data_IF_188707298709
#
_entry.id   IF_188707298709
#
_cell.length_a   1.000
_cell.length_b   1.000
_cell.length_c   1.000
_cell.angle_alpha   90.00
_cell.angle_beta   90.00
_cell.angle_gamma   90.00
#
_symmetry.space_group_name_H-M   'P 1'
#
loop_
_entity.id
_entity.type
_entity.pdbx_description
1 polymer ?
#
# COMPACT_ATOMS: atom_id res chain seq x y z
N UNK A 1 -12.78 -33.17 6.77
CA UNK A 1 -12.26 -32.40 6.53
C UNK A 1 -12.27 -31.66 8.06
N UNK A 2 -11.70 -30.58 8.05
CA UNK A 2 -11.23 -29.91 9.64
C UNK A 2 -11.98 -28.34 9.40
N UNK A 3 -12.51 -28.58 9.95
CA UNK A 3 -13.39 -26.68 9.68
C UNK A 3 -12.05 -25.75 9.10
N UNK A 4 -12.00 -25.05 8.54
CA UNK A 4 -11.25 -23.89 7.82
C UNK A 4 -11.03 -22.59 9.02
N UNK A 5 -10.18 -22.20 8.96
CA UNK A 5 -9.95 -20.79 9.99
C UNK A 5 -10.31 -19.66 9.40
N UNK A 6 -11.25 -19.17 10.27
CA UNK A 6 -11.44 -17.68 9.17
C UNK A 6 -10.64 -16.91 9.54
N UNK A 7 -10.29 -16.02 8.85
CA UNK A 7 -9.41 -14.67 8.85
C UNK A 7 -10.10 -13.56 8.09
N UNK A 8 -9.66 -11.89 8.60
CA UNK A 8 -10.08 -11.17 8.28
C UNK A 8 -9.00 -10.00 7.46
N UNK A 9 -8.97 -10.09 6.28
CA UNK A 9 -8.33 -9.30 5.11
C UNK A 9 -8.68 -7.85 5.24
N UNK A 10 -8.06 -7.21 5.70
CA UNK A 10 -8.11 -5.45 5.20
C UNK A 10 -7.47 -4.79 4.03
N UNK A 11 -7.76 -4.28 2.94
CA UNK A 11 -7.69 -4.53 1.44
C UNK A 11 -7.22 -2.92 1.71
N UNK A 12 -5.96 -2.48 1.53
CA UNK A 12 -5.19 -1.30 1.44
C UNK A 12 -4.86 -0.62 -0.08
N UNK A 13 -6.19 -1.53 -0.96
CA UNK A 13 -5.87 -2.41 -2.29
C UNK A 13 -5.06 -3.28 -2.60
N UNK A 14 -6.20 -4.18 -3.28
CA UNK A 14 -5.21 -5.42 -3.18
C UNK A 14 -4.73 -5.65 -4.61
N UNK A 15 -3.72 -6.68 -3.94
CA UNK A 15 -2.30 -6.86 -4.89
C UNK A 15 -2.82 -7.77 -5.90
N UNK A 16 -1.95 -8.13 -6.60
CA UNK A 16 -1.97 -8.98 -7.64
C UNK A 16 -2.01 -10.37 -7.35
N UNK A 17 -0.77 -11.17 -6.36
CA UNK A 17 -0.86 -11.81 -5.73
C UNK A 17 -1.61 -11.82 -4.43
N UNK A 18 -2.24 -11.28 -3.97
CA UNK A 18 -3.74 -11.45 -3.29
C UNK A 18 -4.58 -11.80 -3.81
N UNK A 19 -4.93 -11.31 -5.09
CA UNK A 19 -6.38 -11.64 -5.92
C UNK A 19 -6.26 -13.33 -6.25
N UNK A 20 -4.69 -13.48 -7.01
CA UNK A 20 -4.38 -14.88 -7.39
C UNK A 20 -4.48 -16.04 -6.00
N UNK A 21 -4.11 -15.53 -4.98
CA UNK A 21 -4.25 -16.68 -3.88
C UNK A 21 -5.66 -16.70 -3.72
N UNK A 22 -6.48 -15.98 -3.37
CA UNK A 22 -8.25 -16.11 -3.83
C UNK A 22 -8.25 -16.89 -4.85
N UNK A 23 -8.47 -16.62 -6.20
CA UNK A 23 -9.03 -17.42 -7.67
C UNK A 23 -8.68 -18.55 -7.40
N UNK A 24 -7.20 -18.84 -7.07
CA UNK A 24 -6.23 -20.16 -7.18
C UNK A 24 -7.02 -20.58 -5.90
N UNK A 25 -7.84 -20.68 -5.14
CA UNK A 25 -8.07 -21.23 -4.12
C UNK A 25 -6.89 -21.64 -2.81
N UNK A 26 -5.75 -20.75 -2.84
CA UNK A 26 -4.80 -21.36 -2.15
C UNK A 26 -4.56 -20.78 -0.55
N UNK A 27 -5.64 -19.87 -0.49
CA UNK A 27 -5.93 -19.49 1.11
C UNK A 27 -6.76 -20.77 1.91
N UNK A 28 -7.73 -21.78 0.85
CA UNK A 28 -7.85 -22.62 1.52
C UNK A 28 -7.43 -23.84 1.20
N UNK A 29 -6.81 -23.99 0.28
CA UNK A 29 -5.44 -25.09 0.51
C UNK A 29 -4.77 -25.06 1.94
N UNK A 30 -4.58 -23.93 2.22
CA UNK A 30 -3.22 -23.76 3.64
C UNK A 30 -4.71 -23.50 4.83
N UNK A 31 -6.10 -24.30 4.49
CA UNK A 31 -6.80 -24.41 5.51
C UNK A 31 -7.58 -22.84 6.44
N UNK A 32 -7.38 -22.19 5.37
CA UNK A 32 -7.57 -20.57 5.87
C UNK A 32 -9.15 -20.00 4.65
N UNK A 33 -10.17 -19.57 5.38
CA UNK A 33 -11.45 -19.01 4.89
C UNK A 33 -11.64 -17.37 5.16
N UNK A 34 -10.57 -16.68 4.36
CA UNK A 34 -10.65 -15.07 4.29
C UNK A 34 -12.04 -14.30 3.93
N UNK A 35 -11.88 -13.26 5.04
CA UNK A 35 -13.44 -12.37 4.16
C UNK A 35 -12.39 -11.29 3.96
N UNK A 36 -13.14 -10.90 2.82
CA UNK A 36 -12.20 -8.80 2.28
C UNK A 36 -13.21 -8.14 3.15
N UNK A 37 -12.44 -6.78 4.11
CA UNK A 37 -12.91 -6.24 4.45
C UNK A 37 -13.63 -5.32 3.87
N UNK A 38 -14.08 -5.14 2.89
CA UNK A 38 -14.92 -4.05 1.62
C UNK A 38 -15.52 -2.89 2.17
N UNK A 39 -15.86 -2.87 3.25
CA UNK A 39 -16.68 -1.72 3.57
C UNK A 39 -15.34 -0.78 4.11
N UNK A 40 -14.61 -1.30 4.90
CA UNK A 40 -12.82 -0.64 4.83
C UNK A 40 -12.38 0.24 3.84
N UNK A 41 -12.16 -0.77 2.81
CA UNK A 41 -11.83 -0.31 1.27
C UNK A 41 -12.64 0.66 0.98
N UNK A 42 -13.47 0.52 0.82
CA UNK A 42 -14.55 1.85 0.34
C UNK A 42 -15.08 3.30 1.21
N UNK A 43 -14.17 2.69 2.16
CA UNK A 43 -14.14 4.11 3.31
C UNK A 43 -12.94 4.66 3.08
N UNK A 44 -11.72 4.08 2.94
CA UNK A 44 -10.35 4.53 2.13
C UNK A 44 -10.30 5.12 1.15
N UNK A 45 -11.58 5.34 0.58
CA UNK A 45 -11.29 5.91 -1.34
C UNK A 45 -11.98 7.54 -1.25
N UNK A 46 -12.27 7.43 0.28
CA UNK A 46 -12.68 8.90 0.36
C UNK A 46 -12.07 9.93 1.19
N UNK A 47 -12.30 11.05 0.49
CA UNK A 47 -11.06 12.44 1.53
C UNK A 47 -10.93 12.05 3.11
N UNK A 48 -10.24 12.16 3.66
CA UNK A 48 -9.99 12.04 5.03
C UNK A 48 -9.01 13.40 5.43
N UNK A 49 -9.40 13.92 6.98
CA UNK A 49 -8.65 14.79 7.61
C UNK A 49 -8.28 15.12 9.17
N UNK A 50 -9.04 13.57 9.62
CA UNK A 50 -8.61 13.13 10.75
C UNK A 50 -7.65 12.31 11.17
N UNK A 51 -6.64 12.38 12.42
CA UNK A 51 -5.87 12.21 12.91
C UNK A 51 -5.71 10.24 12.96
N UNK A 52 -4.91 9.83 13.54
CA UNK A 52 -4.04 8.12 13.12
C UNK A 52 -5.55 7.22 13.70
N UNK A 53 -5.56 7.31 15.17
CA UNK A 53 -6.95 6.91 15.16
C UNK A 53 -8.35 7.03 15.24
N UNK A 54 -8.43 7.68 14.11
CA UNK A 54 -10.09 7.68 13.29
C UNK A 54 -9.70 7.40 11.83
N UNK A 55 -8.93 6.70 11.58
CA UNK A 55 -9.02 6.35 10.03
C UNK A 55 -10.00 5.28 9.47
N UNK A 56 -10.49 5.19 8.85
CA UNK A 56 -11.31 4.09 8.27
C UNK A 56 -10.68 2.90 8.35
N UNK A 57 -9.45 2.90 7.66
CA UNK A 57 -8.81 1.49 7.76
C UNK A 57 -8.21 0.74 9.02
N UNK A 58 -8.01 1.97 9.93
CA UNK A 58 -7.67 1.35 11.74
C UNK A 58 -8.48 1.48 12.57
N UNK A 59 -9.98 1.40 11.90
CA UNK A 59 -11.34 0.93 12.98
C UNK A 59 -11.02 -0.90 13.12
N UNK A 60 -10.19 -1.72 12.50
CA UNK A 60 -10.60 -3.05 12.57
C UNK A 60 -9.64 -2.92 13.92
N UNK A 61 -8.45 -2.61 13.58
CA UNK A 61 -8.04 -2.85 14.81
C UNK A 61 -8.28 -2.21 16.25
N UNK A 62 -8.74 -1.10 16.17
CA UNK A 62 -8.87 -0.35 17.03
C UNK A 62 -10.69 -1.52 18.09
N UNK A 63 -11.18 -2.37 17.21
CA UNK A 63 -12.22 -3.25 17.70
C UNK A 63 -11.48 -4.59 17.93
N UNK A 64 -10.01 -4.56 17.58
CA UNK A 64 -9.85 -5.96 17.81
C UNK A 64 -10.42 -7.03 16.83
N UNK A 65 -10.56 -6.29 15.31
CA UNK A 65 -11.34 -7.57 14.66
C UNK A 65 -10.47 -8.57 14.16
N UNK A 66 -9.20 -8.69 14.72
CA UNK A 66 -8.22 -9.85 14.10
C UNK A 66 -8.01 -9.94 12.72
N UNK A 67 -7.57 -8.94 12.58
CA UNK A 67 -7.40 -8.26 10.93
C UNK A 67 -5.53 -8.49 10.16
N UNK A 68 -5.80 -8.33 8.91
CA UNK A 68 -4.59 -8.71 8.74
C UNK A 68 -4.49 -7.78 7.03
N UNK A 69 -3.80 -7.01 7.53
CA UNK A 69 -3.52 -5.68 6.55
C UNK A 69 -2.08 -5.47 5.55
N UNK A 70 -2.16 -5.05 5.03
CA UNK A 70 -0.67 -4.44 4.21
C UNK A 70 -0.54 -3.07 3.87
N UNK A 71 0.52 -2.34 4.28
CA UNK A 71 0.89 -0.85 4.34
C UNK A 71 2.36 -0.91 3.67
N UNK A 72 2.64 0.36 3.29
CA UNK A 72 4.14 0.76 3.30
C UNK A 72 4.51 0.71 4.44
N UNK A 73 6.18 0.61 4.75
CA UNK A 73 6.99 -0.04 6.12
C UNK A 73 6.73 0.82 6.93
N UNK A 74 7.04 2.35 6.53
CA UNK A 74 6.55 3.71 7.09
C UNK A 74 5.34 3.45 8.07
N UNK A 75 3.98 3.21 7.01
CA UNK A 75 3.02 3.29 7.63
C UNK A 75 2.40 2.03 8.29
N UNK A 76 3.33 0.79 8.31
CA UNK A 76 3.37 -0.43 9.12
C UNK A 76 3.41 -0.22 10.43
N UNK A 77 5.06 0.66 10.40
CA UNK A 77 6.05 0.95 11.79
C UNK A 77 5.03 2.06 12.61
N UNK A 78 4.40 3.29 12.20
CA UNK A 78 3.78 4.30 12.66
C UNK A 78 2.51 3.95 13.50
N UNK A 79 1.79 2.67 12.53
CA UNK A 79 0.83 2.47 13.54
C UNK A 79 1.14 1.70 14.23
N UNK A 80 1.61 0.15 14.16
CA UNK A 80 2.77 -0.05 15.03
C UNK A 80 2.91 0.50 16.50
N UNK A 81 3.30 1.79 16.00
CA UNK A 81 4.24 2.83 17.48
C UNK A 81 3.05 3.31 18.42
N UNK A 82 1.82 3.65 16.90
CA UNK A 82 0.29 4.09 17.98
C UNK A 82 -0.16 3.32 18.62
N UNK A 83 0.25 1.79 18.80
CA UNK A 83 -0.69 0.91 19.36
C UNK A 83 -1.47 0.30 18.79
N UNK A 84 -1.76 0.21 17.17
CA UNK A 84 -2.46 0.05 16.12
C UNK A 84 -2.12 -1.67 15.91
N UNK A 85 -1.99 -2.86 16.95
CA UNK A 85 -1.80 -3.66 16.24
C UNK A 85 0.34 -4.23 16.18
N UNK A 86 0.44 -4.84 15.40
CA UNK A 86 1.82 -5.01 15.40
C UNK A 86 2.56 -5.34 13.47
N UNK A 87 3.44 -4.98 13.54
CA UNK A 87 3.87 -5.75 12.18
C UNK A 87 4.59 -6.95 12.02
N UNK A 88 4.79 -7.42 10.60
CA UNK A 88 5.80 -8.93 10.87
C UNK A 88 6.67 -8.20 10.25
N UNK A 89 8.08 -9.09 10.37
CA UNK A 89 8.89 -9.02 10.15
C UNK A 89 10.06 -10.05 8.84
N UNK A 90 8.65 -11.17 9.28
CA UNK A 90 9.00 -12.22 8.29
C UNK A 90 8.56 -12.07 6.77
N UNK A 91 8.13 -11.15 6.44
CA UNK A 91 7.58 -11.14 5.43
C UNK A 91 7.73 -9.53 4.66
N UNK A 92 7.64 -9.53 3.59
CA UNK A 92 7.70 -8.05 2.92
C UNK A 92 7.22 -8.02 1.54
N UNK A 93 6.71 -6.68 0.58
CA UNK A 93 6.38 -6.42 -0.43
C UNK A 93 7.68 -5.60 -0.70
N UNK A 94 7.86 -5.61 -2.09
CA UNK A 94 8.50 -4.93 -3.14
C UNK A 94 7.40 -4.04 -3.74
N UNK A 95 6.97 -2.94 -4.12
CA UNK A 95 6.08 -1.99 -4.64
C UNK A 95 6.66 -1.21 -4.90
N UNK A 96 6.03 -0.83 -6.18
CA UNK A 96 6.17 0.85 -7.21
C UNK A 96 5.41 1.76 -6.79
N UNK A 97 5.99 2.83 -6.75
CA UNK A 97 5.48 4.70 -6.39
C UNK A 97 5.97 5.61 -7.99
N UNK A 98 5.05 6.32 -7.78
CA UNK A 98 5.62 7.37 -8.87
C UNK A 98 4.93 8.65 -8.73
N UNK A 99 5.30 9.71 -9.25
CA UNK A 99 4.73 11.15 -9.15
C UNK A 99 4.31 11.59 -10.52
N UNK A 100 2.98 11.52 -11.26
CA UNK A 100 2.72 12.33 -12.25
C UNK A 100 2.24 13.66 -11.93
N UNK A 101 2.15 13.97 -13.77
CA UNK A 101 1.58 15.29 -13.94
C UNK A 101 0.89 15.16 -15.35
N UNK A 102 0.02 15.85 -15.74
CA UNK A 102 -0.28 16.17 -17.38
C UNK A 102 0.39 16.37 -18.26
N UNK A 103 0.09 15.84 -18.99
CA UNK A 103 1.11 15.90 -20.22
C UNK A 103 1.22 17.57 -20.62
N UNK A 104 0.76 18.53 -20.49
CA UNK A 104 1.21 19.94 -20.70
C UNK A 104 1.28 20.74 -19.22
N UNK A 105 1.52 20.20 -18.38
CA UNK A 105 2.28 20.80 -17.43
C UNK A 105 3.39 21.34 -17.24
N UNK A 106 3.83 22.50 -16.95
CA UNK A 106 5.19 22.92 -16.81
C UNK A 106 6.35 22.07 -16.48
N UNK A 107 5.61 21.58 -15.31
CA UNK A 107 6.50 20.34 -14.56
C UNK A 107 7.60 19.90 -15.31
N UNK A 108 8.66 19.53 -15.22
CA UNK A 108 9.57 18.68 -16.13
C UNK A 108 10.27 17.84 -15.62
N UNK A 109 10.89 18.38 -14.57
CA UNK A 109 11.53 17.31 -13.37
C UNK A 109 11.70 17.39 -12.09
N UNK A 110 11.96 16.90 -10.91
CA UNK A 110 11.86 16.46 -9.61
C UNK A 110 11.78 18.05 -9.22
N UNK A 111 12.70 18.70 -9.35
CA UNK A 111 13.18 20.11 -8.83
C UNK A 111 11.84 21.19 -9.25
N UNK A 112 11.10 20.59 -10.47
CA UNK A 112 10.25 21.61 -10.27
C UNK A 112 9.08 21.57 -9.60
N UNK A 113 9.10 20.72 -8.70
CA UNK A 113 7.70 20.09 -7.82
C UNK A 113 8.54 20.92 -6.35
N UNK A 114 9.36 22.46 -6.38
CA UNK A 114 9.28 22.78 -5.18
C UNK A 114 7.99 23.72 -4.52
N UNK A 115 7.62 23.39 -3.62
CA UNK A 115 6.46 23.90 -3.39
C UNK A 115 5.14 23.49 -4.15
N UNK A 116 5.38 22.81 -4.81
CA UNK A 116 3.89 22.28 -5.88
C UNK A 116 3.29 21.16 -4.74
N UNK A 117 1.75 21.71 -4.22
CA UNK A 117 1.43 20.74 -3.41
C UNK A 117 0.78 19.18 -4.62
N UNK A 118 1.11 17.98 -3.43
CA UNK A 118 1.13 16.70 -4.49
C UNK A 118 -0.28 16.03 -3.81
N UNK A 119 -0.61 15.62 -4.45
CA UNK A 119 -1.93 14.87 -4.15
C UNK A 119 -1.54 13.81 -3.46
N UNK A 120 -1.89 12.77 -2.30
CA UNK A 120 -1.78 11.73 -1.73
C UNK A 120 -3.06 11.46 -0.56
N UNK A 121 -2.45 10.22 -0.79
CA UNK A 121 -3.55 9.51 0.57
C UNK A 121 -2.92 9.75 2.19
N UNK A 122 -3.68 10.26 2.71
CA UNK A 122 -3.09 10.69 3.84
C UNK A 122 -2.77 9.11 4.96
N UNK A 123 -1.46 9.51 5.25
CA UNK A 123 -1.16 8.13 6.16
C UNK A 123 -0.97 7.03 5.57
N UNK A 124 -0.98 7.44 4.27
CA UNK A 124 -0.85 6.02 3.15
C UNK A 124 0.50 6.05 2.87
N UNK A 125 0.78 5.08 1.69
CA UNK A 125 1.97 4.73 0.84
C UNK A 125 2.36 5.74 0.40
N UNK A 126 1.24 6.63 -0.28
CA UNK A 126 1.88 8.14 -1.07
C UNK A 126 2.52 8.98 -0.37
N UNK A 127 1.47 9.51 0.97
CA UNK A 127 2.01 10.00 1.94
C UNK A 127 3.55 9.75 1.97
N UNK A 128 4.24 8.84 2.38
CA UNK A 128 5.95 8.77 2.97
C UNK A 128 6.21 8.55 1.71
N UNK A 129 5.91 7.77 0.68
CA UNK A 129 6.82 8.09 -0.84
C UNK A 129 6.98 9.66 -1.33
N UNK A 130 6.54 10.50 -1.38
CA UNK A 130 6.31 11.72 -2.11
C UNK A 130 7.54 11.95 -1.33
N UNK A 131 7.90 12.91 0.46
CA UNK A 131 9.03 12.84 1.05
C UNK A 131 10.32 11.48 0.77
N UNK A 132 10.18 10.76 1.23
CA UNK A 132 11.06 9.39 0.33
C UNK A 132 11.79 9.82 -1.11
N UNK A 133 10.91 10.19 -2.06
CA UNK A 133 11.76 10.55 -3.35
C UNK A 133 11.96 11.73 -3.67
N UNK A 134 11.43 12.55 -2.67
CA UNK A 134 12.00 14.24 -3.26
C UNK A 134 12.86 14.61 -2.43
N UNK A 135 13.01 14.15 -0.95
CA UNK A 135 14.35 14.64 -0.22
C UNK A 135 15.71 14.38 -0.71
N UNK A 136 15.84 13.83 -2.18
CA UNK A 136 16.73 13.97 -2.38
C UNK A 136 17.53 15.15 -3.82
N UNK A 137 16.28 16.01 -4.01
CA UNK A 137 16.20 16.96 -4.76
C UNK A 137 15.76 18.16 -4.50
N UNK A 138 14.65 18.20 -3.26
CA UNK A 138 14.16 19.27 -2.69
C UNK A 138 14.90 19.45 -0.90
N UNK A 139 14.66 20.27 -0.62
CA UNK A 139 14.57 20.39 1.11
C UNK A 139 13.40 20.17 1.61
N UNK A 140 13.28 19.28 2.73
CA UNK A 140 11.82 19.27 3.34
C UNK A 140 10.90 20.03 3.44
N UNK A 141 11.11 21.36 3.94
CA UNK A 141 10.59 22.40 3.99
C UNK A 141 9.72 23.00 2.65
N UNK A 142 10.40 22.47 1.79
CA UNK A 142 9.85 22.85 0.07
C UNK A 142 8.53 21.62 -0.80
N UNK A 143 8.92 20.31 0.38
CA UNK A 143 7.98 19.83 -0.26
C UNK A 143 6.94 19.54 0.43
N UNK A 144 5.84 19.42 -0.51
CA UNK A 144 4.24 20.33 -0.11
C UNK A 144 3.27 19.00 -0.75
N UNK A 145 2.60 18.17 0.03
CA UNK A 145 1.25 17.42 -0.25
C UNK A 145 0.19 18.01 0.67
N UNK A 146 -0.83 17.52 -0.62
CA UNK A 146 -1.85 17.72 -0.14
C UNK A 146 -3.08 16.08 -0.39
N UNK A 147 -3.35 15.93 1.22
CA UNK A 147 -4.05 14.97 1.23
C UNK A 147 -5.64 15.05 -0.08
N UNK A 148 -5.84 14.78 -0.87
CA UNK A 148 -7.11 14.70 -1.87
C UNK A 148 -7.63 13.47 -1.78
N UNK A 149 -7.29 12.50 -0.90
CA UNK A 149 -8.53 10.75 -0.68
C UNK A 149 -7.66 9.62 -1.67
N UNK A 150 -8.60 8.50 -1.91
CA UNK A 150 -8.18 7.31 -2.30
C UNK A 150 -7.02 7.54 -3.66
N UNK A 151 -7.43 6.38 -3.86
CA UNK A 151 -6.07 6.28 -5.44
C UNK A 151 -7.81 6.18 -6.94
N UNK A 152 -8.46 6.63 -6.71
CA UNK A 152 -9.90 6.70 -8.38
C UNK A 152 -9.67 8.41 -7.95
N UNK A 153 -9.82 8.86 -6.77
CA UNK A 153 -10.03 10.31 -6.91
C UNK A 153 -8.66 11.22 -7.13
N UNK A 154 -7.61 11.03 -6.61
CA UNK A 154 -5.95 11.46 -6.46
C UNK A 154 -6.21 11.65 -8.40
N UNK A 155 -6.33 10.50 -9.20
CA UNK A 155 -6.41 10.32 -10.62
C UNK A 155 -7.09 11.18 -11.39
N UNK A 156 -8.95 11.14 -10.68
CA UNK A 156 -9.11 12.40 -11.77
C UNK A 156 -9.31 13.38 -11.12
N UNK A 157 -9.12 13.98 -9.76
CA UNK A 157 -8.12 15.29 -9.56
C UNK A 157 -7.44 15.85 -10.80
N UNK A 158 -6.09 14.86 -11.23
CA UNK A 158 -5.01 14.99 -11.71
C UNK A 158 -5.72 15.56 -13.10
N UNK A 159 -6.50 14.44 -13.45
CA UNK A 159 -7.15 14.66 -15.13
C UNK A 159 -8.16 15.95 -14.99
N UNK A 160 -8.72 16.26 -14.37
CA UNK A 160 -9.36 17.89 -14.24
C UNK A 160 -8.64 18.67 -13.68
N UNK A 161 -7.65 18.92 -13.72
CA UNK A 161 -6.67 19.76 -13.66
C UNK A 161 -6.90 20.29 -12.04
N UNK A 162 -7.14 19.94 -11.07
CA UNK A 162 -7.61 20.15 -9.65
C UNK A 162 -6.47 20.44 -8.78
N UNK A 163 -5.32 19.29 -9.55
CA UNK A 163 -4.20 19.40 -8.66
C UNK A 163 -3.09 19.38 -10.23
N UNK A 164 -1.82 20.11 -9.50
CA UNK A 164 -0.58 20.19 -10.72
C UNK A 164 -0.01 18.42 -10.51
N UNK A 165 0.13 17.86 -9.36
CA UNK A 165 0.91 16.55 -9.63
C UNK A 165 0.32 15.86 -8.35
N UNK A 166 0.07 14.39 -8.60
CA UNK A 166 -0.28 13.37 -7.61
C UNK A 166 0.67 12.22 -7.81
N UNK A 167 0.47 11.76 -6.44
CA UNK A 167 1.26 10.03 -6.30
C UNK A 167 0.77 9.09 -6.49
N UNK A 168 0.98 7.99 -7.18
CA UNK A 168 0.61 7.02 -7.56
C UNK A 168 1.39 5.81 -6.88
N UNK A 169 0.25 4.62 -6.88
CA UNK A 169 0.99 3.35 -6.82
C UNK A 169 0.38 2.40 -8.00
N UNK A 170 0.95 0.93 -7.79
CA UNK A 170 -0.06 -0.21 -8.79
C UNK A 170 -1.63 -0.85 -8.10
N UNK A 171 -2.36 -0.20 -9.34
CA UNK A 171 -2.29 -0.16 -10.62
C UNK A 171 -2.46 0.87 -11.13
N UNK A 172 -2.32 2.13 -10.54
CA UNK A 172 -2.98 3.32 -10.90
C UNK A 172 -1.81 4.29 -11.69
N UNK A 173 -0.33 3.70 -11.34
CA UNK A 173 0.91 3.58 -12.61
C UNK A 173 0.36 3.37 -13.77
N UNK A 174 0.26 2.01 -14.02
CA UNK A 174 -0.90 1.85 -15.39
C UNK A 174 -1.64 2.40 -16.35
N UNK A 175 -2.86 2.76 -15.36
CA UNK A 175 -3.35 3.78 -15.33
C UNK A 175 -2.94 4.87 -15.92
N UNK A 176 -2.31 5.15 -14.65
CA UNK A 176 -1.73 6.76 -15.65
C UNK A 176 -1.44 6.96 -16.98
N UNK A 177 -0.34 5.93 -17.06
CA UNK A 177 0.88 5.70 -18.46
C UNK A 177 -0.40 5.30 -19.66
N UNK A 178 -1.26 4.81 -19.29
CA UNK A 178 -2.40 4.59 -20.51
C UNK A 178 -3.11 5.54 -21.08
N UNK A 179 -3.29 6.80 -19.75
CA UNK A 179 -4.21 8.08 -20.37
C UNK A 179 -3.24 8.84 -20.24
N UNK A 180 -1.79 8.41 -20.32
CA UNK A 180 -0.30 9.55 -21.39
C UNK A 180 -0.27 10.27 -20.57
N UNK A 181 -0.65 10.35 -19.05
CA UNK A 181 0.00 11.22 -17.49
C UNK A 181 1.26 11.41 -17.77
N UNK A 182 2.32 12.26 -17.56
CA UNK A 182 3.68 12.00 -17.80
C UNK A 182 4.19 12.09 -16.45
N UNK A 183 4.99 11.15 -16.37
CA UNK A 183 5.93 10.40 -15.04
C UNK A 183 7.11 11.60 -14.85
N UNK A 184 7.06 12.18 -13.69
CA UNK A 184 7.93 12.84 -13.31
C UNK A 184 9.13 12.55 -12.26
N UNK A 185 8.64 11.60 -11.46
CA UNK A 185 9.63 10.58 -10.65
C UNK A 185 9.27 9.69 -10.06
N UNK A 186 9.83 8.09 -9.96
CA UNK A 186 9.43 6.99 -9.36
C UNK A 186 10.32 6.00 -9.23
N UNK A 187 10.30 5.02 -8.38
CA UNK A 187 10.63 4.04 -7.87
C UNK A 187 10.39 2.93 -6.84
N UNK A 188 11.16 2.05 -6.21
CA UNK A 188 10.33 1.19 -5.35
C UNK A 188 10.22 0.80 -3.97
N UNK A 189 10.20 0.63 -2.82
CA UNK A 189 9.81 0.82 -1.58
C UNK A 189 8.95 -0.30 -1.36
N UNK A 190 9.29 -0.82 -0.10
CA UNK A 190 8.88 -2.00 0.33
C UNK A 190 7.53 -1.46 1.24
N UNK A 191 6.68 -2.54 1.07
CA UNK A 191 5.59 -2.73 2.33
C UNK A 191 5.86 -3.57 3.62
N UNK A 192 5.10 -3.76 4.62
CA UNK A 192 4.77 -4.78 5.21
C UNK A 192 3.79 -4.95 5.83
N UNK A 193 3.11 -6.45 6.46
CA UNK A 193 2.01 -6.86 6.71
C UNK A 193 1.66 -6.42 8.31
N UNK A 194 0.50 -5.77 8.41
CA UNK A 194 0.09 -5.05 9.58
C UNK A 194 -0.79 -6.13 10.35
N UNK A 195 -0.89 -6.33 10.94
CA UNK A 195 -1.61 -7.99 12.18
C UNK A 195 -1.96 -7.00 13.44
N UNK A 196 -3.53 -7.63 13.18
CA UNK A 196 -3.53 -8.20 15.32
C UNK A 196 -2.64 -8.26 16.05
N UNK A 197 -2.87 -7.63 17.28
CA UNK A 197 -1.63 -8.06 18.28
C UNK A 197 -1.95 -9.46 18.38
N UNK A 198 -3.23 -10.15 18.44
CA UNK A 198 -3.77 -11.76 18.94
C UNK A 198 -3.82 -12.11 17.59
N UNK A 199 -3.15 -11.73 16.62
CA UNK A 199 -3.32 -12.91 15.78
C UNK A 199 -2.18 -14.04 16.15
N UNK A 200 -2.51 -15.13 15.49
CA UNK A 200 -1.73 -16.98 15.85
C UNK A 200 -0.89 -16.48 14.67
N UNK A 201 0.48 -16.85 15.41
CA UNK A 201 1.99 -17.20 14.36
C UNK A 201 1.66 -18.49 12.89
N UNK A 202 0.74 -19.13 13.31
CA UNK A 202 0.88 -20.58 12.68
C UNK A 202 -0.39 -20.40 11.51
N UNK A 203 -1.90 -19.20 11.57
CA UNK A 203 -2.22 -18.81 10.82
C UNK A 203 -1.31 -17.41 9.68
N UNK A 204 -0.84 -16.76 10.56
CA UNK A 204 -0.32 -16.07 9.18
C UNK A 204 1.36 -16.77 8.43
N UNK A 205 2.08 -17.59 9.30
CA UNK A 205 2.70 -18.72 8.13
C UNK A 205 2.26 -19.31 6.99
N UNK A 206 0.84 -19.93 7.12
CA UNK A 206 -0.48 -20.17 6.37
C UNK A 206 -0.54 -19.28 4.90
N UNK A 207 -1.27 -18.05 5.64
CA UNK A 207 -1.44 -16.88 4.80
C UNK A 207 -0.18 -16.27 3.88
N UNK A 208 0.62 -16.62 4.36
CA UNK A 208 1.99 -16.16 3.65
C UNK A 208 2.49 -17.01 2.52
N UNK A 209 2.22 -18.23 3.20
CA UNK A 209 2.93 -19.63 2.32
C UNK A 209 1.67 -19.24 1.06
N UNK A 210 0.20 -19.11 1.28
CA UNK A 210 -0.79 -18.84 0.34
C UNK A 210 0.07 -17.60 -0.82
N UNK A 211 0.50 -16.63 0.01
CA UNK A 211 1.05 -15.34 -0.85
C UNK A 211 1.94 -15.64 -1.42
N UNK A 212 2.81 -16.20 -0.91
CA UNK A 212 4.17 -17.34 -1.66
C UNK A 212 3.92 -17.81 -3.07
N UNK A 213 3.21 -18.65 -2.94
CA UNK A 213 2.23 -19.38 -4.09
C UNK A 213 2.06 -18.72 -5.37
N UNK A 214 0.91 -17.62 -5.10
CA UNK A 214 0.29 -17.07 -5.65
C UNK A 214 1.37 -16.12 -6.32
N UNK A 215 2.49 -15.27 -5.61
CA UNK A 215 3.91 -15.12 -6.53
C UNK A 215 4.18 -15.66 -7.31
N UNK A 216 4.40 -16.57 -7.02
CA UNK A 216 5.31 -17.84 -7.63
C UNK A 216 4.14 -18.27 -8.87
N UNK A 217 3.48 -18.03 -9.09
CA UNK A 217 2.09 -18.33 -10.01
C UNK A 217 2.23 -17.19 -11.16
N UNK A 218 2.73 -15.77 -10.58
CA UNK A 218 3.11 -14.75 -11.06
C UNK A 218 3.85 -15.12 -12.32
N UNK A 219 5.22 -15.59 -11.47
CA UNK A 219 6.68 -16.00 -12.32
C UNK A 219 6.16 -16.78 -13.38
N UNK A 220 5.08 -17.74 -13.13
CA UNK A 220 4.92 -19.09 -14.33
C UNK A 220 4.27 -18.35 -15.05
N UNK A 221 3.13 -17.50 -15.04
CA UNK A 221 2.41 -17.14 -16.09
C UNK A 221 1.26 -15.90 -15.54
N UNK A 222 2.49 -14.30 -15.60
CA UNK A 222 2.05 -13.54 -15.17
C UNK A 222 0.43 -12.89 -16.83
N UNK A 223 0.71 -13.08 -17.95
CA UNK A 223 -0.25 -13.24 -18.42
C UNK A 223 -1.66 -13.57 -18.33
N UNK A 224 -2.23 -15.04 -17.58
CA UNK A 224 -3.00 -15.58 -16.86
C UNK A 224 -3.84 -14.83 -16.03
N UNK A 225 -3.36 -13.90 -15.24
CA UNK A 225 -3.51 -13.16 -14.12
C UNK A 225 -3.90 -11.98 -14.42
N UNK A 226 -3.57 -11.11 -15.44
CA UNK A 226 -3.23 -9.76 -15.40
C UNK A 226 -4.67 -9.27 -15.73
N UNK A 227 -6.18 -10.01 -16.60
CA UNK A 227 -7.44 -9.30 -16.33
C UNK A 227 -7.70 -9.53 -14.76
N UNK A 228 -7.13 -10.02 -13.64
CA UNK A 228 -7.61 -9.78 -12.33
C UNK A 228 -7.31 -7.88 -12.14
N UNK A 229 -6.54 -7.56 -12.65
CA UNK A 229 -6.46 -6.09 -11.98
C UNK A 229 -7.55 -5.26 -12.65
N UNK A 230 -8.75 -5.53 -13.54
CA UNK A 230 -9.44 -5.41 -13.26
C UNK A 230 -10.81 -5.12 -11.73
N UNK A 231 -10.54 -5.81 -10.78
CA UNK A 231 -11.03 -5.66 -9.73
C UNK A 231 -10.43 -4.37 -8.84
N UNK A 232 -9.18 -4.21 -9.26
CA UNK A 232 -8.63 -2.75 -8.76
C UNK A 232 -8.94 -1.45 -9.63
N UNK A 233 -9.58 -1.81 -10.26
CA UNK A 233 -9.88 -0.21 -11.16
C UNK A 233 -11.00 0.30 -10.24
N UNK A 234 -10.56 1.76 -9.86
CA UNK A 234 -11.60 3.24 -8.95
C UNK A 234 -12.84 2.64 -9.67
N UNK A 235 -13.81 2.84 -9.13
CA UNK A 235 -15.38 2.88 -9.65
C UNK A 235 -15.59 4.10 -10.42
N UNK A 236 -14.83 5.25 -10.11
CA UNK A 236 -15.00 6.40 -11.00
C UNK A 236 -14.47 6.17 -12.67
N UNK A 237 -13.42 5.08 -12.90
CA UNK A 237 -12.84 4.41 -14.16
C UNK A 237 -13.60 3.14 -14.49
N UNK A 238 -14.52 2.79 -13.73
CA UNK A 238 -14.99 1.39 -14.31
C UNK A 238 -15.51 0.93 -15.52
N UNK A 239 -16.18 2.81 -16.39
CA UNK A 239 -16.54 2.41 -17.46
C UNK A 239 -15.94 2.57 -18.79
N UNK A 240 -14.61 2.58 -18.16
CA UNK A 240 -13.50 2.78 -19.09
C UNK A 240 -12.44 1.66 -19.73
N UNK A 241 -12.60 1.26 -21.28
CA UNK A 241 -11.46 -0.39 -21.58
C UNK A 241 -10.09 0.73 -20.85
N UNK A 242 -9.68 -0.75 -20.57
CA UNK A 242 -8.21 -0.47 -19.92
C UNK A 242 -7.46 -1.80 -20.91
N UNK A 243 -6.46 -1.68 -21.05
CA UNK A 243 -5.38 -3.20 -21.69
C UNK A 243 -4.65 -3.40 -20.84
N UNK A 244 -5.47 -3.93 -19.63
CA UNK A 244 -5.05 -4.73 -18.77
C UNK A 244 -3.93 -6.04 -19.36
N UNK A 245 -3.63 -6.50 -20.13
CA UNK A 245 -2.81 -7.57 -20.68
C UNK A 245 -1.55 -6.53 -21.15
N UNK A 246 -1.06 -5.58 -21.25
CA UNK A 246 -0.08 -4.41 -21.09
C UNK A 246 0.29 -4.42 -19.84
N UNK A 247 -0.26 -4.70 -18.71
CA UNK A 247 -0.01 -3.90 -17.58
C UNK A 247 0.79 -5.09 -16.91
N UNK A 248 1.64 -4.95 -15.93
CA UNK A 248 2.83 -5.52 -14.77
C UNK A 248 1.70 -6.31 -14.14
N UNK A 249 3.09 -6.84 -13.12
CA UNK A 249 2.51 -7.50 -12.01
C UNK A 249 2.43 -7.03 -11.05
N UNK A 250 2.36 -5.89 -10.63
CA UNK A 250 2.49 -4.55 -9.55
C UNK A 250 4.01 -5.56 -8.10
N UNK A 251 3.04 -5.09 -7.31
CA UNK A 251 3.89 -5.43 -5.99
C UNK A 251 3.93 -6.53 -6.09
N UNK A 252 5.08 -6.92 -5.89
CA UNK A 252 6.10 -8.86 -5.60
C UNK A 252 5.88 -9.22 -4.18
N UNK A 253 5.40 -9.98 -3.85
CA UNK A 253 5.97 -10.91 -2.25
C UNK A 253 6.74 -11.46 -2.07
N UNK A 254 7.67 -11.40 -0.90
CA UNK A 254 8.85 -11.89 -0.70
C UNK A 254 8.47 -12.84 1.18
N UNK A 255 8.58 -13.44 0.55
CA UNK A 255 8.50 -14.20 2.70
C UNK A 255 9.78 -14.80 2.70
N UNK A 256 10.32 -13.70 3.61
CA UNK A 256 11.87 -13.88 3.98
C UNK A 256 12.17 -12.89 4.83
N UNK A 257 13.17 -12.45 6.06
CA UNK A 257 12.78 -11.76 7.10
C UNK A 257 13.40 -10.24 6.48
N UNK A 258 12.61 -9.26 6.71
CA UNK A 258 12.81 -8.00 6.30
C UNK A 258 14.38 -7.58 6.82
N UNK A 259 14.85 -7.27 5.97
CA UNK A 259 16.57 -6.61 6.40
C UNK A 259 16.39 -5.52 7.49
N UNK A 260 17.22 -5.72 8.39
CA UNK A 260 17.57 -4.66 9.48
C UNK A 260 18.07 -3.44 9.26
N UNK A 261 18.87 -3.37 8.60
CA UNK A 261 18.85 -1.85 7.78
C UNK A 261 18.02 -0.76 6.91
N UNK A 262 17.38 -1.82 6.72
CA UNK A 262 16.22 -1.28 5.66
C UNK A 262 15.35 -0.84 7.19
N UNK A 263 14.66 -1.64 7.85
CA UNK A 263 14.27 -1.26 9.31
C UNK A 263 14.67 0.39 9.65
N UNK A 264 15.87 0.36 10.09
CA UNK A 264 16.49 1.60 10.58
C UNK A 264 16.36 2.92 9.46
N UNK A 265 16.69 2.42 8.40
CA UNK A 265 15.95 3.59 7.51
C UNK A 265 14.59 3.50 7.53
N UNK A 266 14.04 2.87 7.33
CA UNK A 266 12.67 3.24 7.86
C UNK A 266 12.00 4.69 9.21
N UNK A 267 12.78 4.07 10.21
CA UNK A 267 12.59 4.51 11.66
C UNK A 267 13.27 6.33 11.47
N UNK A 268 14.59 6.03 10.67
CA UNK A 268 15.13 7.02 10.55
C UNK A 268 14.54 8.18 9.88
N UNK A 269 13.61 7.76 8.36
CA UNK A 269 13.09 8.39 7.71
C UNK A 269 11.99 9.06 8.35
N UNK A 270 10.92 8.31 9.16
CA UNK A 270 9.93 8.64 10.19
C UNK A 270 10.01 9.42 11.00
N UNK A 271 11.44 9.49 11.70
CA UNK A 271 11.78 10.76 12.61
C UNK A 271 11.89 11.97 11.91
N UNK A 272 12.48 11.83 10.77
CA UNK A 272 13.60 13.00 9.82
C UNK A 272 12.43 13.64 9.45
N UNK A 273 11.14 12.99 9.06
CA UNK A 273 10.42 13.70 8.76
C UNK A 273 8.99 14.28 9.69
N UNK A 274 9.31 13.79 10.75
CA UNK A 274 8.39 14.11 11.84
C UNK A 274 6.83 13.84 11.56
N UNK A 275 7.07 12.32 11.05
CA UNK A 275 5.54 12.14 11.06
C UNK A 275 5.48 10.91 11.59
N UNK A 276 6.57 10.73 13.37
CA UNK A 276 6.05 9.40 13.88
C UNK A 276 5.93 10.36 15.30
N UNK A 277 5.40 11.55 15.35
CA UNK A 277 5.05 12.09 16.72
C UNK A 277 3.55 10.93 17.34
N UNK A 278 2.89 10.23 16.73
CA UNK A 278 1.69 9.71 17.38
C UNK A 278 2.48 8.56 17.74
N UNK A 279 3.41 8.10 17.59
CA UNK A 279 4.48 6.79 18.00
C UNK A 279 4.46 6.99 19.44
N UNK A 280 3.60 6.38 20.50
CA UNK A 280 4.22 5.81 21.70
C UNK A 280 5.20 4.73 21.98
N UNK A 281 4.81 3.98 20.88
CA UNK A 281 6.07 2.41 21.18
C UNK A 281 7.34 2.61 20.17
N UNK A 282 8.20 2.19 20.14
CA UNK A 282 9.75 2.52 19.50
C UNK A 282 10.46 1.62 19.72
N UNK A 283 10.38 0.55 20.33
CA UNK A 283 11.09 -0.64 20.82
C UNK A 283 10.51 -1.65 19.52
N UNK A 284 11.31 -2.42 18.95
CA UNK A 284 11.30 -3.59 18.03
C UNK A 284 10.42 -4.53 18.74
N UNK A 285 10.95 -5.10 19.58
CA UNK A 285 9.93 -6.51 20.40
C UNK A 285 8.68 -6.17 21.25
N UNK A 286 8.33 -4.48 20.76
CA UNK A 286 6.81 -4.29 21.36
C UNK A 286 6.55 -3.94 19.92
N UNK A 287 6.99 -3.46 18.54
CA UNK A 287 6.28 -3.28 17.06
C UNK A 287 5.88 -4.48 17.03
N UNK A 288 7.01 -5.65 16.69
CA UNK A 288 6.75 -6.68 15.69
C UNK A 288 6.15 -7.81 16.41
N UNK A 289 5.46 -8.82 15.31
CA UNK A 289 5.14 -9.97 15.86
C UNK A 289 5.76 -11.01 15.20
N UNK A 290 6.85 -11.72 15.38
CA UNK A 290 8.01 -12.40 14.85
C UNK A 290 7.21 -14.21 14.74
N UNK A 291 7.47 -14.67 13.50
CA UNK A 291 7.20 -15.61 13.40
C UNK A 291 7.92 -16.92 13.95
N UNK A 292 9.31 -16.32 13.98
CA UNK A 292 10.04 -16.93 14.19
C UNK A 292 9.90 -17.76 16.20
#
# INVERSE_FOLDING_TARGET
MSALTKIRIFPTGMRLHEWIAFEEGYFRDEGLDPEVMWDVYLGQMKAWSGGYKLRPQDQPFLEGAQAIGNACAWGSVCNAGAGMGKFVPDAYGVARHAIYVRPDSRIQRSEDLRGVPIAVGLMAGSHYNVPYRLESYLPLADIKIEPVGGFGRRLDALLKGEVEAASFLDPQIYMADELGLRRILGGEFNTLWWVDESSERDVLRRYFTALARADGAIDRNLARYLPLWMKCVPPEFADRRWRVEEWGAGERFVFAPYPAEKLAEVMAAINRWGMGREMQITEFDRLALSLA
#
